data_IF_339544517230
#
_entry.id   IF_339544517230
#
_cell.length_a   1.000
_cell.length_b   1.000
_cell.length_c   1.000
_cell.angle_alpha   90.00
_cell.angle_beta   90.00
_cell.angle_gamma   90.00
#
_symmetry.space_group_name_H-M   'P 1'
#
loop_
_entity.id
_entity.type
_entity.pdbx_description
1 polymer ?
#
# COMPACT_ATOMS: atom_id res chain seq x y z
N UNK A 1 15.11 -6.31 -13.09
CA UNK A 1 14.05 -6.15 -12.72
C UNK A 1 12.92 -5.88 -13.43
N UNK A 2 11.91 -6.34 -13.46
CA UNK A 2 10.61 -5.71 -13.43
C UNK A 2 9.67 -5.64 -12.51
N UNK A 3 9.25 -3.97 -12.53
CA UNK A 3 8.47 -3.94 -11.14
C UNK A 3 6.74 -3.02 -12.14
N UNK A 4 5.77 -3.30 -11.09
CA UNK A 4 4.48 -3.12 -11.22
C UNK A 4 4.09 -2.35 -10.23
N UNK A 5 3.54 -0.62 -10.02
CA UNK A 5 3.12 -0.25 -9.03
C UNK A 5 1.97 -0.21 -9.28
N UNK A 6 1.42 -0.73 -7.93
CA UNK A 6 -0.17 -0.87 -8.15
C UNK A 6 -0.47 0.19 -6.84
N UNK A 7 -1.42 0.89 -7.20
CA UNK A 7 -1.63 2.96 -6.05
C UNK A 7 -2.95 1.97 -5.81
N UNK A 8 -3.10 2.16 -4.45
CA UNK A 8 -4.52 2.10 -3.45
C UNK A 8 -5.26 2.91 -2.98
N UNK A 9 -6.25 3.39 -3.09
CA UNK A 9 -7.29 4.27 -2.17
C UNK A 9 -7.77 3.53 -0.75
N UNK A 10 -7.83 2.22 -0.79
CA UNK A 10 -8.37 1.25 -0.40
C UNK A 10 -10.06 1.06 -0.70
N UNK A 11 -10.32 1.84 -1.86
CA UNK A 11 -11.79 1.87 -2.00
C UNK A 11 -11.98 0.13 -2.56
N UNK A 12 -13.76 -0.40 -2.76
CA UNK A 12 -13.58 -1.75 -2.66
C UNK A 12 -13.00 -2.17 -4.51
N UNK A 13 -13.18 -0.58 -5.13
CA UNK A 13 -12.90 -0.77 -6.61
C UNK A 13 -11.33 -1.28 -6.87
N UNK A 14 -10.38 -0.74 -5.49
CA UNK A 14 -9.07 -0.75 -5.75
C UNK A 14 -8.90 -2.12 -5.25
N UNK A 15 -9.56 -2.69 -4.00
CA UNK A 15 -9.59 -3.99 -3.55
C UNK A 15 -9.80 -5.12 -4.88
N UNK A 16 -10.84 -4.97 -5.35
CA UNK A 16 -11.13 -6.04 -6.51
C UNK A 16 -9.74 -5.92 -7.87
N UNK A 17 -9.38 -4.74 -7.95
CA UNK A 17 -8.73 -4.66 -8.68
C UNK A 17 -7.12 -5.07 -8.35
N UNK A 18 -7.32 -5.62 -7.20
CA UNK A 18 -5.57 -6.21 -6.84
C UNK A 18 -5.49 -7.74 -7.23
N UNK A 19 -6.17 -8.35 -7.70
CA UNK A 19 -5.95 -9.71 -7.62
C UNK A 19 -5.45 -9.70 -9.35
N UNK A 20 -6.12 -8.61 -10.00
CA UNK A 20 -5.62 -8.57 -11.38
C UNK A 20 -4.08 -8.03 -11.39
N UNK A 21 -4.00 -7.40 -10.52
CA UNK A 21 -2.39 -7.07 -10.55
C UNK A 21 -1.54 -7.93 -9.93
N UNK A 22 -1.79 -8.40 -8.98
CA UNK A 22 -1.27 -10.04 -8.57
C UNK A 22 -1.04 -10.78 -9.92
N UNK A 23 -2.05 -11.37 -10.66
CA UNK A 23 -1.98 -11.96 -11.28
C UNK A 23 -0.84 -11.47 -12.65
N UNK A 24 -0.84 -10.17 -12.78
CA UNK A 24 0.38 -9.67 -13.74
C UNK A 24 1.59 -9.79 -14.00
N UNK A 25 1.73 -9.61 -12.17
CA UNK A 25 2.87 -9.59 -11.43
C UNK A 25 3.64 -10.94 -11.52
N UNK A 26 3.06 -12.07 -11.23
CA UNK A 26 3.06 -13.26 -11.39
C UNK A 26 3.80 -13.56 -13.05
N UNK A 27 2.77 -13.42 -13.77
CA UNK A 27 2.88 -13.70 -15.67
C UNK A 27 4.64 -13.15 -16.33
N UNK A 28 4.24 -12.01 -15.61
CA UNK A 28 5.60 -10.90 -15.78
C UNK A 28 6.47 -11.24 -15.00
N UNK A 29 6.70 -12.15 -14.40
CA UNK A 29 8.06 -12.23 -13.29
C UNK A 29 8.34 -10.79 -12.72
N UNK A 30 7.46 -10.14 -11.93
CA UNK A 30 7.47 -8.64 -11.98
C UNK A 30 7.39 -8.91 -10.43
N UNK A 31 8.35 -7.70 -9.84
CA UNK A 31 7.73 -7.64 -8.51
C UNK A 31 6.37 -6.75 -8.52
N UNK A 32 5.51 -7.04 -7.24
CA UNK A 32 4.55 -6.09 -6.85
C UNK A 32 4.68 -5.04 -6.10
N UNK A 33 4.50 -3.76 -6.37
CA UNK A 33 4.80 -2.58 -5.51
C UNK A 33 3.82 -1.94 -5.32
N UNK A 34 2.48 -2.49 -3.67
CA UNK A 34 1.76 -2.03 -3.56
C UNK A 34 1.34 -0.68 -2.62
N UNK A 35 1.36 0.51 -3.15
CA UNK A 35 1.06 1.99 -2.62
C UNK A 35 0.29 2.98 -2.28
N UNK A 36 -0.04 2.94 -0.82
CA UNK A 36 -1.43 3.62 -0.32
C UNK A 36 -0.48 5.27 -0.26
N UNK A 37 -1.21 5.99 -0.19
CA UNK A 37 -0.82 7.44 -0.45
C UNK A 37 -2.44 8.19 0.56
N UNK A 38 -1.58 9.10 1.38
CA UNK A 38 -2.97 9.32 2.20
C UNK A 38 -2.68 11.01 2.28
N UNK A 39 -3.50 11.91 2.52
CA UNK A 39 -3.29 13.26 2.51
C UNK A 39 -2.63 13.58 3.98
N UNK A 40 -2.15 14.63 4.10
CA UNK A 40 -2.07 15.49 5.37
C UNK A 40 -2.32 16.49 5.53
N UNK A 41 -3.32 17.02 6.05
CA UNK A 41 -4.25 18.37 6.13
C UNK A 41 -2.76 19.16 7.13
N UNK A 42 -2.17 19.77 6.31
CA UNK A 42 -1.52 21.15 7.12
C UNK A 42 -2.22 22.06 8.39
N UNK A 43 -2.29 21.71 9.08
CA UNK A 43 -2.25 21.92 10.05
C UNK A 43 -1.36 22.75 11.31
N UNK A 44 -1.77 23.36 12.36
CA UNK A 44 -0.32 24.32 13.57
C UNK A 44 0.56 23.33 13.46
N UNK A 45 1.74 23.88 13.42
CA UNK A 45 3.51 22.99 13.61
C UNK A 45 3.07 22.11 15.09
N UNK A 46 2.40 22.74 16.58
CA UNK A 46 2.81 21.66 17.24
C UNK A 46 1.44 20.96 17.22
N UNK A 47 0.54 20.86 16.13
CA UNK A 47 -0.68 19.89 16.40
C UNK A 47 0.17 18.20 15.03
N UNK A 48 1.36 19.15 14.40
CA UNK A 48 1.84 18.17 13.52
C UNK A 48 2.69 17.03 14.32
N UNK A 49 3.67 17.51 15.28
CA UNK A 49 4.43 16.75 16.13
C UNK A 49 3.62 15.85 16.93
N UNK A 50 2.70 16.28 17.44
CA UNK A 50 1.73 14.90 18.33
C UNK A 50 1.28 14.06 17.12
N UNK A 51 0.89 14.52 15.98
CA UNK A 51 0.62 13.86 15.31
C UNK A 51 1.55 12.76 14.37
N UNK A 52 2.34 13.15 14.18
CA UNK A 52 3.11 12.20 14.12
C UNK A 52 3.73 10.34 14.13
N UNK A 53 3.31 10.50 15.61
CA UNK A 53 3.63 8.77 16.34
C UNK A 53 2.20 8.50 15.92
N UNK A 54 1.16 9.49 15.96
CA UNK A 54 -0.33 8.83 15.66
C UNK A 54 -0.31 8.20 14.29
N UNK A 55 0.01 9.14 13.03
CA UNK A 55 0.25 9.16 11.96
C UNK A 55 0.95 7.56 11.49
N UNK A 56 2.44 7.69 12.44
CA UNK A 56 3.07 6.06 12.06
C UNK A 56 2.21 4.98 12.58
N UNK A 57 1.35 5.03 13.40
CA UNK A 57 0.43 4.25 14.44
C UNK A 57 -0.14 3.42 13.11
N UNK A 58 -1.29 4.73 12.13
CA UNK A 58 -1.91 4.51 11.19
C UNK A 58 -1.25 3.72 10.20
N UNK A 59 0.33 4.49 9.72
CA UNK A 59 0.55 3.56 8.82
C UNK A 59 0.52 2.20 8.98
N UNK A 60 1.12 1.92 9.49
CA UNK A 60 1.49 0.66 10.22
C UNK A 60 0.79 -0.21 10.25
N UNK A 61 -0.84 0.39 10.61
CA UNK A 61 -1.98 -0.72 10.81
C UNK A 61 -2.54 -0.74 9.53
N UNK A 62 -2.48 0.23 8.39
CA UNK A 62 -2.94 0.19 6.78
C UNK A 62 -1.73 -0.79 6.22
N UNK A 63 -0.52 -0.78 6.73
CA UNK A 63 0.52 -1.91 6.33
C UNK A 63 0.40 -2.79 6.20
N UNK A 64 -0.53 -3.39 7.63
CA UNK A 64 -0.54 -4.93 8.04
C UNK A 64 -1.79 -5.11 7.53
N UNK A 65 -3.01 -3.95 6.99
CA UNK A 65 -3.95 -4.33 6.25
C UNK A 65 -3.74 -5.12 5.21
N UNK A 66 -2.76 -4.36 4.22
CA UNK A 66 -2.71 -4.74 2.64
C UNK A 66 -1.47 -5.73 2.73
N UNK A 67 -0.77 -6.15 4.23
CA UNK A 67 0.23 -7.44 3.75
C UNK A 67 -0.75 -8.42 4.26
N UNK A 68 -1.81 -8.56 4.58
CA UNK A 68 -3.12 -9.64 5.47
C UNK A 68 -3.79 -9.76 3.78
N UNK A 69 -4.04 -9.05 3.44
CA UNK A 69 -5.31 -8.79 2.20
C UNK A 69 -4.00 -9.37 1.08
N UNK A 70 -3.02 -8.97 0.71
CA UNK A 70 -2.17 -9.48 -0.23
C UNK A 70 -1.83 -11.06 0.25
N UNK A 71 -1.13 -11.39 1.38
CA UNK A 71 -1.16 -12.84 1.28
C UNK A 71 -2.36 -13.68 1.65
N UNK A 72 -3.71 -13.46 1.20
CA UNK A 72 -4.37 -13.90 1.19
C UNK A 72 -4.72 -14.13 -0.20
N UNK A 73 -4.62 -13.53 -1.09
CA UNK A 73 -4.49 -13.06 -2.59
C UNK A 73 -3.19 -14.06 -2.94
N UNK A 74 -2.30 -14.08 -2.63
CA UNK A 74 -0.66 -14.57 -3.26
C UNK A 74 -0.74 -16.20 -3.55
N UNK A 75 -0.60 -16.69 -4.05
CA UNK A 75 -0.72 -18.09 -4.61
C UNK A 75 0.61 -18.51 -4.83
N UNK A 76 1.32 -17.89 -5.36
CA UNK A 76 2.56 -18.11 -5.66
C UNK A 76 3.90 -18.08 -5.13
N UNK A 77 4.86 -18.67 -4.10
CA UNK A 77 6.04 -18.78 -3.30
C UNK A 77 7.09 -17.11 -3.69
N UNK A 78 7.14 -17.58 -5.01
CA UNK A 78 8.15 -17.36 -5.74
C UNK A 78 7.80 -15.27 -6.31
N UNK A 79 6.74 -15.14 -6.11
CA UNK A 79 6.31 -13.55 -6.12
C UNK A 79 6.80 -12.67 -5.01
N UNK A 80 7.33 -12.09 -5.31
CA UNK A 80 8.00 -11.10 -4.56
C UNK A 80 6.75 -9.69 -4.51
N UNK A 81 6.10 -9.27 -3.11
CA UNK A 81 4.94 -8.12 -3.10
C UNK A 81 5.88 -7.37 -1.80
N UNK A 82 6.04 -5.89 -2.13
CA UNK A 82 5.98 -4.56 -1.86
C UNK A 82 5.39 -4.31 -0.78
N UNK A 83 4.88 -3.65 0.04
CA UNK A 83 3.81 -2.73 0.48
C UNK A 83 4.24 -1.41 0.98
N UNK A 84 3.73 0.03 0.82
CA UNK A 84 4.25 1.28 1.32
C UNK A 84 2.86 2.47 1.66
N UNK A 85 2.97 2.83 2.55
CA UNK A 85 1.71 3.80 3.16
C UNK A 85 2.50 5.02 3.31
N UNK A 86 2.54 6.16 2.48
CA UNK A 86 2.91 7.68 2.69
C UNK A 86 2.57 8.28 2.67
N UNK A 87 2.94 10.02 3.26
CA UNK A 87 1.74 10.57 3.08
C UNK A 87 2.17 11.42 1.64
N UNK A 88 1.02 12.49 0.86
CA UNK A 88 1.24 12.61 -0.10
C UNK A 88 1.02 13.88 -0.39
N UNK A 89 1.83 14.95 -0.83
CA UNK A 89 1.58 16.17 -0.72
C UNK A 89 0.47 16.67 -1.61
N UNK A 90 -0.67 17.48 -1.20
CA UNK A 90 -1.99 18.00 -1.65
C UNK A 90 -1.61 18.83 -3.33
#
# INVERSE_FOLDING_TARGET
>A
MKKILFPTDLSTISKEALPYAISMADYLGAELMVLHVYEIQRTSDAFLNLSETIQKDLEQEVEHLIKNTVSQLAVSEDLVISQSVQPGDP
#
